data_IF_839237157967
#
_entry.id   IF_839237157967
#
_cell.length_a   1.000
_cell.length_b   1.000
_cell.length_c   1.000
_cell.angle_alpha   90.00
_cell.angle_beta   90.00
_cell.angle_gamma   90.00
#
_symmetry.space_group_name_H-M   'P 1'
#
loop_
_entity.id
_entity.type
_entity.pdbx_description
1 polymer ?
#
# COMPACT_ATOMS: atom_id res chain seq x y z
N UNK A 1 -26.91 -13.78 26.73
CA UNK A 1 -26.46 -14.03 25.11
C UNK A 1 -26.97 -15.59 24.38
N UNK A 2 -25.54 -16.77 24.58
CA UNK A 2 -25.87 -17.81 24.18
C UNK A 2 -27.81 -18.61 23.55
N UNK A 3 -28.61 -18.38 24.67
CA UNK A 3 -30.04 -19.02 24.74
C UNK A 3 -30.68 -18.00 24.11
N UNK A 4 -30.48 -16.78 23.61
CA UNK A 4 -31.68 -15.78 23.12
C UNK A 4 -30.75 -15.32 21.87
N UNK A 5 -29.79 -16.33 21.15
CA UNK A 5 -28.97 -16.05 20.02
C UNK A 5 -28.66 -14.74 19.52
N UNK A 6 -27.92 -14.09 20.66
CA UNK A 6 -27.80 -12.37 20.94
C UNK A 6 -26.05 -12.34 21.01
N UNK A 7 -25.33 -11.07 20.68
CA UNK A 7 -24.23 -10.62 20.75
C UNK A 7 -24.43 -10.66 22.31
N UNK A 8 -22.58 -10.90 23.00
CA UNK A 8 -22.36 -10.53 24.40
C UNK A 8 -21.83 -9.14 24.45
N UNK A 9 -22.25 -7.86 24.56
CA UNK A 9 -21.54 -6.82 23.82
C UNK A 9 -22.24 -5.58 25.36
N UNK A 10 -21.09 -4.39 25.09
CA UNK A 10 -21.38 -2.84 25.95
C UNK A 10 -21.62 -2.38 24.80
N UNK A 11 -22.16 -1.74 25.57
CA UNK A 11 -22.25 -0.35 24.90
C UNK A 11 -21.54 1.00 24.70
N UNK A 12 -21.17 1.38 23.88
CA UNK A 12 -19.67 2.48 23.86
C UNK A 12 -20.65 3.56 23.51
N UNK A 13 -20.10 4.56 24.67
CA UNK A 13 -20.52 6.27 24.62
C UNK A 13 -19.19 6.91 24.71
N UNK A 14 -19.56 8.38 23.85
CA UNK A 14 -18.14 9.08 23.95
C UNK A 14 -18.99 10.63 24.06
N UNK A 15 -18.54 10.87 25.25
CA UNK A 15 -19.01 12.51 25.33
C UNK A 15 -18.09 13.77 24.42
N UNK A 16 -18.96 13.96 23.45
CA UNK A 16 -18.93 14.94 22.13
C UNK A 16 -19.21 16.73 23.00
N UNK A 17 -17.94 17.26 22.47
CA UNK A 17 -17.67 18.41 22.97
C UNK A 17 -18.08 19.33 21.78
N UNK A 18 -19.14 20.26 21.52
CA UNK A 18 -19.64 20.83 20.45
C UNK A 18 -19.13 22.00 20.63
N UNK A 19 -18.37 22.83 20.29
CA UNK A 19 -17.81 23.97 20.12
C UNK A 19 -18.37 25.12 18.93
N UNK A 20 -19.38 25.99 19.42
CA UNK A 20 -19.69 26.82 18.42
C UNK A 20 -18.52 28.09 18.09
N UNK A 21 -17.99 28.39 17.16
CA UNK A 21 -16.98 29.12 17.18
C UNK A 21 -17.52 30.64 17.07
N UNK A 22 -18.59 30.92 16.69
CA UNK A 22 -19.37 32.33 16.42
C UNK A 22 -19.85 32.73 17.58
N UNK A 23 -20.53 32.17 18.44
CA UNK A 23 -20.83 32.27 19.31
C UNK A 23 -20.43 32.38 20.77
N UNK A 24 -19.30 31.29 20.59
CA UNK A 24 -18.23 30.50 21.89
C UNK A 24 -19.47 29.82 23.10
N UNK A 25 -20.38 29.44 22.27
CA UNK A 25 -21.19 28.38 23.03
C UNK A 25 -21.08 27.14 23.11
N UNK A 26 -20.67 26.14 23.87
CA UNK A 26 -20.36 24.97 24.13
C UNK A 26 -21.03 23.95 24.56
N UNK A 27 -21.43 23.16 24.05
CA UNK A 27 -22.53 21.84 24.34
C UNK A 27 -21.65 20.56 24.42
N UNK A 28 -22.04 19.73 25.83
CA UNK A 28 -21.47 18.13 25.50
C UNK A 28 -22.76 17.29 26.19
N UNK A 29 -22.58 16.04 25.15
CA UNK A 29 -23.01 15.43 25.11
C UNK A 29 -22.36 13.90 24.84
N UNK A 30 -23.68 12.94 25.64
CA UNK A 30 -23.07 11.27 25.34
C UNK A 30 -23.62 11.24 24.09
N UNK A 31 -22.43 10.35 23.39
CA UNK A 31 -23.27 10.12 21.97
C UNK A 31 -22.49 8.55 21.79
N UNK A 32 -23.88 8.18 21.72
CA UNK A 32 -23.72 6.46 21.31
C UNK A 32 -22.91 5.92 20.26
N UNK A 33 -22.12 5.23 20.13
CA UNK A 33 -20.79 5.27 18.71
C UNK A 33 -21.03 3.58 18.49
N UNK A 34 -21.40 2.86 19.44
CA UNK A 34 -21.87 1.44 19.24
C UNK A 34 -21.70 0.55 19.77
N UNK A 35 -21.41 -0.84 19.50
CA UNK A 35 -21.46 -2.06 20.66
C UNK A 35 -20.23 -2.59 20.38
N UNK A 36 -19.96 -2.86 21.19
CA UNK A 36 -19.01 -3.97 21.26
C UNK A 36 -18.61 -5.23 21.80
N UNK A 37 -18.87 -6.29 21.47
CA UNK A 37 -18.42 -7.52 21.74
C UNK A 37 -17.77 -7.71 23.03
N UNK A 38 -17.90 -8.07 24.08
CA UNK A 38 -17.04 -8.48 25.21
C UNK A 38 -16.53 -9.96 25.16
N UNK A 39 -15.08 -9.83 25.24
CA UNK A 39 -15.06 -11.17 25.93
C UNK A 39 -15.12 -11.99 26.78
N UNK A 40 -15.34 -13.23 26.83
CA UNK A 40 -15.66 -14.23 27.97
C UNK A 40 -14.65 -14.46 28.36
N UNK A 41 -14.85 -15.02 29.93
CA UNK A 41 -13.52 -15.28 30.82
C UNK A 41 -12.92 -16.21 30.06
N UNK A 42 -13.24 -17.49 29.41
CA UNK A 42 -12.44 -18.76 28.34
C UNK A 42 -11.82 -17.89 27.61
N UNK A 43 -11.63 -16.50 27.15
CA UNK A 43 -10.65 -15.96 25.85
C UNK A 43 -11.73 -16.02 24.24
N UNK A 44 -13.39 -16.03 24.68
CA UNK A 44 -14.47 -16.17 23.44
C UNK A 44 -15.27 -14.82 23.12
N UNK A 45 -15.81 -15.30 21.98
CA UNK A 45 -16.96 -14.04 22.15
C UNK A 45 -18.14 -14.80 21.50
N UNK A 46 -19.17 -14.50 22.04
CA UNK A 46 -20.34 -14.65 21.69
C UNK A 46 -20.87 -13.52 20.93
N UNK A 47 -21.64 -14.10 19.30
CA UNK A 47 -21.97 -13.27 18.39
C UNK A 47 -23.16 -14.09 18.03
N UNK A 48 -24.01 -12.76 17.94
CA UNK A 48 -25.56 -14.13 17.51
C UNK A 48 -25.82 -15.25 18.39
N UNK A 49 -25.51 -15.85 19.32
CA UNK A 49 -25.45 -16.44 20.04
C UNK A 49 -24.22 -18.15 20.29
N UNK A 50 -23.91 -17.97 18.96
CA UNK A 50 -22.14 -18.56 18.71
C UNK A 50 -21.03 -18.02 19.51
N UNK A 51 -20.46 -19.00 20.18
CA UNK A 51 -19.22 -18.56 20.94
C UNK A 51 -18.24 -18.78 19.48
N UNK A 52 -17.36 -17.97 19.56
CA UNK A 52 -16.13 -17.91 18.70
C UNK A 52 -15.05 -17.42 19.21
N UNK A 53 -13.85 -17.99 18.61
CA UNK A 53 -12.96 -17.40 18.81
C UNK A 53 -11.78 -16.65 17.90
N UNK A 54 -11.07 -15.72 18.17
CA UNK A 54 -10.35 -15.02 17.39
C UNK A 54 -9.07 -15.98 16.84
N UNK A 55 -8.54 -16.18 15.97
CA UNK A 55 -7.38 -17.52 15.12
C UNK A 55 -6.31 -16.27 14.75
N UNK A 56 -5.48 -16.47 15.77
CA UNK A 56 -4.35 -15.91 15.34
C UNK A 56 -3.51 -16.14 14.16
N UNK A 57 -3.39 -15.12 13.29
CA UNK A 57 -2.81 -15.06 12.11
C UNK A 57 -1.55 -14.57 11.61
N UNK A 58 -0.30 -15.24 11.24
CA UNK A 58 1.17 -15.18 11.10
C UNK A 58 1.20 -14.56 9.70
N UNK A 59 1.91 -13.44 9.78
CA UNK A 59 1.88 -12.72 8.10
C UNK A 59 3.38 -12.32 7.98
N UNK A 60 3.52 -12.47 7.04
CA UNK A 60 4.79 -11.55 6.21
C UNK A 60 5.29 -10.58 6.98
N UNK A 61 6.30 -10.39 7.54
CA UNK A 61 6.76 -9.16 8.86
C UNK A 61 7.17 -7.73 7.37
N UNK A 62 6.95 -6.47 7.80
CA UNK A 62 7.23 -5.48 6.81
C UNK A 62 8.48 -5.84 6.19
N UNK A 63 9.23 -4.87 5.46
CA UNK A 63 10.40 -4.87 4.25
C UNK A 63 10.25 -5.38 2.98
N UNK A 64 11.65 -5.39 2.50
CA UNK A 64 12.22 -5.78 1.21
C UNK A 64 12.22 -7.30 1.02
N UNK A 65 11.93 -8.01 0.19
CA UNK A 65 12.17 -9.70 -0.67
C UNK A 65 12.32 -9.81 -1.62
N UNK A 66 13.71 -10.37 -2.09
CA UNK A 66 14.08 -10.97 -3.47
C UNK A 66 13.68 -12.46 -3.74
N UNK A 67 13.08 -12.78 -4.43
CA UNK A 67 13.11 -14.08 -4.77
C UNK A 67 13.56 -14.02 -6.74
N UNK A 68 14.69 -15.02 -6.70
CA UNK A 68 14.50 -15.54 -8.19
C UNK A 68 13.71 -16.89 -8.97
N UNK A 69 13.45 -16.69 -9.92
CA UNK A 69 12.86 -17.85 -10.56
C UNK A 69 13.35 -18.15 -11.72
N UNK A 70 13.45 -19.72 -12.09
CA UNK A 70 14.32 -20.01 -13.11
C UNK A 70 13.00 -20.54 -14.24
N UNK A 71 12.79 -19.94 -15.38
CA UNK A 71 11.44 -20.92 -15.98
C UNK A 71 12.13 -22.12 -16.81
N UNK A 72 11.55 -22.67 -17.38
CA UNK A 72 11.57 -24.49 -17.92
C UNK A 72 12.41 -23.87 -19.56
N UNK A 73 12.89 -22.61 -19.88
CA UNK A 73 13.85 -22.54 -20.73
C UNK A 73 15.05 -22.28 -20.00
N UNK A 74 15.30 -22.46 -19.13
CA UNK A 74 16.96 -21.74 -18.25
C UNK A 74 16.84 -20.35 -18.09
N UNK A 75 15.94 -19.75 -18.47
CA UNK A 75 15.58 -18.26 -18.06
C UNK A 75 15.78 -17.66 -16.77
N UNK A 76 15.92 -17.05 -15.73
CA UNK A 76 16.51 -16.55 -14.61
C UNK A 76 15.53 -14.94 -15.10
N UNK A 77 13.85 -14.70 -14.14
CA UNK A 77 13.28 -13.75 -13.76
C UNK A 77 13.42 -13.63 -12.13
N UNK A 78 13.83 -12.41 -11.97
CA UNK A 78 13.53 -11.74 -10.83
C UNK A 78 12.31 -10.77 -10.70
N UNK A 79 12.29 -10.74 -9.05
CA UNK A 79 10.85 -10.11 -8.37
C UNK A 79 11.97 -9.52 -7.06
N UNK A 80 11.28 -8.63 -7.02
CA UNK A 80 10.94 -7.74 -5.38
C UNK A 80 10.01 -7.42 -5.00
N UNK A 81 9.53 -7.93 -3.65
CA UNK A 81 8.58 -7.39 -3.04
C UNK A 81 8.71 -6.45 -2.10
N UNK A 82 8.03 -5.21 -2.17
CA UNK A 82 8.10 -4.48 -0.76
C UNK A 82 6.62 -4.51 0.11
N UNK A 83 7.09 -5.01 0.93
CA UNK A 83 5.87 -5.05 1.83
C UNK A 83 5.87 -3.97 3.28
N UNK A 84 4.77 -3.22 3.02
CA UNK A 84 4.75 -2.21 4.13
C UNK A 84 4.24 -3.19 5.38
N UNK A 85 3.95 -2.16 6.58
CA UNK A 85 3.10 -2.53 8.39
C UNK A 85 1.53 -2.55 7.62
N UNK A 86 1.61 -1.25 6.81
CA UNK A 86 -0.17 -0.76 6.33
C UNK A 86 0.22 -0.11 5.28
N UNK A 87 -1.02 -0.64 4.18
CA UNK A 87 -1.39 -0.05 2.86
C UNK A 87 -0.55 -1.03 1.74
N UNK A 88 -0.57 -0.61 0.49
CA UNK A 88 -0.43 -1.24 -0.62
C UNK A 88 1.00 -1.82 -0.74
N UNK A 89 0.98 -3.35 -1.76
CA UNK A 89 2.23 -3.93 -1.60
C UNK A 89 3.09 -3.27 -3.17
N UNK A 90 3.86 -3.41 -2.79
CA UNK A 90 5.03 -3.04 -4.13
C UNK A 90 5.63 -4.29 -4.94
N UNK A 91 5.29 -4.98 -5.74
CA UNK A 91 6.19 -6.00 -6.43
C UNK A 91 6.60 -5.91 -7.54
N UNK A 92 7.64 -5.52 -7.84
CA UNK A 92 8.76 -5.62 -8.93
C UNK A 92 8.74 -7.23 -9.56
N UNK A 93 8.95 -7.32 -10.55
CA UNK A 93 8.78 -8.79 -11.41
C UNK A 93 9.81 -8.01 -12.72
N UNK A 94 10.54 -9.31 -13.47
CA UNK A 94 11.10 -9.13 -14.56
C UNK A 94 10.29 -9.23 -15.36
N UNK A 95 10.26 -9.74 -16.63
CA UNK A 95 9.67 -10.18 -17.60
C UNK A 95 10.26 -11.19 -18.91
N UNK A 96 10.18 -11.99 -19.43
CA UNK A 96 11.21 -13.06 -20.61
C UNK A 96 12.08 -11.36 -21.44
N UNK A 97 11.52 -10.85 -21.73
CA UNK A 97 11.86 -9.73 -22.23
C UNK A 97 12.90 -8.56 -21.82
N UNK A 98 13.28 -9.27 -20.51
CA UNK A 98 14.03 -8.16 -19.60
C UNK A 98 13.40 -6.70 -19.07
N UNK A 99 12.29 -6.57 -19.36
CA UNK A 99 11.10 -5.61 -19.32
C UNK A 99 10.75 -5.57 -17.38
N UNK A 100 10.83 -4.48 -16.86
CA UNK A 100 10.66 -4.51 -15.67
C UNK A 100 9.42 -3.75 -15.42
N UNK A 101 8.41 -4.95 -14.77
CA UNK A 101 7.24 -4.45 -14.17
C UNK A 101 6.78 -4.33 -12.70
N UNK A 102 6.34 -3.57 -12.54
CA UNK A 102 5.24 -3.35 -10.99
C UNK A 102 4.08 -3.82 -10.88
N UNK A 103 3.83 -4.42 -9.95
CA UNK A 103 1.84 -4.88 -9.39
C UNK A 103 2.15 -4.23 -8.14
N UNK A 104 0.64 -2.94 -7.91
CA UNK A 104 0.28 -2.69 -7.15
C UNK A 104 -0.52 -3.48 -6.59
N UNK A 105 0.01 -4.44 -5.65
CA UNK A 105 -1.72 -5.43 -4.38
C UNK A 105 -1.50 -6.29 -5.82
N UNK A 106 -2.60 -6.51 -5.76
CA UNK A 106 -3.12 -7.23 -6.74
C UNK A 106 -3.40 -6.89 -8.12
N UNK A 107 -3.07 -6.12 -8.48
CA UNK A 107 -3.45 -5.18 -9.70
C UNK A 107 -2.48 -6.17 -10.79
N UNK A 108 -3.38 -5.28 -12.41
CA UNK A 108 -2.45 -5.80 -13.73
C UNK A 108 -1.00 -5.32 -13.43
N UNK A 109 -0.29 -5.81 -14.10
CA UNK A 109 1.27 -5.47 -14.27
C UNK A 109 1.23 -3.89 -15.02
N UNK A 110 2.08 -3.36 -14.71
CA UNK A 110 2.29 -1.77 -14.90
C UNK A 110 3.64 -1.70 -15.17
N UNK A 111 3.73 -0.83 -16.49
CA UNK A 111 5.28 -0.65 -16.61
C UNK A 111 6.02 -0.02 -15.30
N UNK A 112 7.16 -0.42 -14.97
CA UNK A 112 8.20 0.14 -13.75
C UNK A 112 8.31 1.54 -14.10
N UNK A 113 9.11 1.89 -15.60
CA UNK A 113 9.05 3.39 -15.91
C UNK A 113 7.76 4.33 -16.01
N UNK A 114 6.69 3.71 -16.15
CA UNK A 114 5.32 4.56 -16.33
C UNK A 114 4.89 4.70 -14.71
N UNK A 115 5.43 4.34 -13.55
CA UNK A 115 5.25 4.11 -12.39
C UNK A 115 6.09 5.18 -11.93
N UNK A 116 7.55 5.66 -12.18
CA UNK A 116 8.69 6.00 -11.75
C UNK A 116 8.33 7.26 -11.85
N UNK A 117 7.67 7.06 -13.65
CA UNK A 117 7.76 9.24 -14.01
C UNK A 117 6.18 9.67 -13.42
N UNK A 118 5.34 8.34 -13.32
CA UNK A 118 3.95 9.06 -12.63
C UNK A 118 4.31 9.70 -11.20
N UNK A 119 5.71 9.44 -10.04
CA UNK A 119 6.45 9.98 -9.41
C UNK A 119 7.00 11.25 -9.16
N UNK A 120 7.57 11.91 -10.34
CA UNK A 120 7.89 12.46 -10.78
C UNK A 120 9.31 12.45 -11.08
N UNK A 121 10.01 11.04 -10.82
CA UNK A 121 10.99 10.84 -11.21
C UNK A 121 12.12 10.97 -12.65
N UNK A 122 12.88 11.39 -13.09
CA UNK A 122 13.55 11.72 -14.30
C UNK A 122 14.31 10.49 -14.92
N UNK A 123 14.48 10.04 -15.91
CA UNK A 123 14.97 9.05 -16.34
C UNK A 123 16.36 8.75 -15.98
N UNK A 124 17.01 10.35 -15.54
CA UNK A 124 18.21 10.04 -15.35
C UNK A 124 18.53 10.00 -14.12
N UNK A 125 17.84 10.38 -13.23
CA UNK A 125 17.74 10.08 -11.76
C UNK A 125 17.85 8.68 -11.29
N UNK A 126 16.93 7.35 -11.89
CA UNK A 126 16.68 6.25 -11.68
C UNK A 126 17.80 5.51 -12.37
N UNK A 127 18.10 5.52 -13.88
CA UNK A 127 19.50 5.08 -14.54
C UNK A 127 20.99 5.15 -13.73
N UNK A 128 21.26 6.21 -12.66
CA UNK A 128 22.21 6.70 -12.05
C UNK A 128 22.09 5.92 -10.72
N UNK A 129 21.34 5.46 -10.45
CA UNK A 129 21.06 5.07 -8.77
C UNK A 129 20.97 3.50 -9.21
N UNK A 130 20.76 3.01 -10.61
CA UNK A 130 20.58 1.52 -10.54
C UNK A 130 21.96 0.41 -11.12
N UNK A 131 22.19 -0.26 -10.60
CA UNK A 131 23.65 -1.41 -11.07
C UNK A 131 23.48 -1.90 -12.08
N UNK A 132 22.11 -2.30 -12.58
CA UNK A 132 22.03 -3.08 -14.01
C UNK A 132 20.34 -2.23 -14.44
N UNK A 133 20.86 -1.19 -15.24
CA UNK A 133 20.28 -0.07 -16.06
C UNK A 133 19.66 -0.59 -17.09
N UNK A 134 20.06 -1.54 -17.54
CA UNK A 134 19.62 -2.03 -19.07
C UNK A 134 17.80 -2.72 -18.87
N UNK A 135 17.35 -3.12 -17.67
CA UNK A 135 16.19 -3.68 -17.43
C UNK A 135 15.12 -2.32 -17.24
N UNK A 136 15.89 -1.48 -17.07
CA UNK A 136 14.77 -0.01 -16.98
C UNK A 136 14.95 0.24 -18.23
N UNK A 137 15.91 0.75 -19.07
CA UNK A 137 15.90 1.29 -20.26
C UNK A 137 14.80 0.50 -21.02
N UNK A 138 15.45 -0.82 -21.79
CA UNK A 138 14.24 -1.80 -22.19
C UNK A 138 12.81 -1.01 -21.74
N UNK A 139 12.79 -1.49 -20.75
CA UNK A 139 11.30 -0.78 -20.34
C UNK A 139 10.70 0.65 -20.46
N UNK A 140 12.22 1.44 -20.81
CA UNK A 140 11.56 3.21 -21.10
C UNK A 140 11.46 2.92 -22.46
N UNK A 141 11.52 2.09 -23.29
CA UNK A 141 11.56 2.25 -25.23
C UNK A 141 10.56 1.59 -25.25
N UNK A 142 10.02 0.21 -24.16
CA UNK A 142 8.67 0.29 -24.48
C UNK A 142 7.21 0.75 -24.03
N UNK A 143 8.02 2.08 -23.18
CA UNK A 143 6.81 3.01 -22.40
C UNK A 143 6.31 4.02 -23.58
N UNK A 144 7.81 4.54 -24.18
CA UNK A 144 7.96 5.29 -25.54
C UNK A 144 7.14 4.97 -26.32
N UNK A 145 7.02 3.30 -27.20
CA UNK A 145 6.36 2.76 -28.11
C UNK A 145 5.08 2.98 -27.48
N UNK A 146 4.60 2.56 -26.50
CA UNK A 146 3.49 2.54 -26.27
C UNK A 146 2.70 4.05 -26.02
N UNK A 147 3.64 5.60 -26.25
CA UNK A 147 3.20 6.46 -26.09
C UNK A 147 3.05 6.93 -25.11
N UNK A 148 3.61 6.87 -24.02
CA UNK A 148 3.82 7.10 -22.51
C UNK A 148 4.84 8.14 -22.81
N UNK A 149 5.32 8.96 -23.05
CA UNK A 149 6.32 10.79 -23.12
C UNK A 149 6.64 11.22 -21.81
N UNK A 150 5.06 11.35 -21.46
CA UNK A 150 5.28 12.54 -20.04
C UNK A 150 4.50 12.03 -18.77
N UNK A 151 4.43 12.93 -17.79
CA UNK A 151 4.44 12.55 -16.74
C UNK A 151 2.61 12.19 -16.75
N UNK A 152 1.91 13.42 -17.07
CA UNK A 152 0.59 13.49 -17.35
C UNK A 152 0.08 12.36 -18.20
N UNK A 153 0.91 12.07 -19.13
CA UNK A 153 0.34 10.15 -19.64
C UNK A 153 0.68 9.38 -18.84
N UNK A 154 2.04 8.48 -18.08
CA UNK A 154 2.10 8.19 -17.11
C UNK A 154 0.96 8.26 -15.72
N UNK A 155 0.90 9.54 -15.38
CA UNK A 155 -0.27 9.57 -14.33
C UNK A 155 -1.63 8.45 -14.95
N UNK A 156 -2.04 9.43 -16.30
CA UNK A 156 -3.40 8.56 -16.92
C UNK A 156 -3.82 7.27 -16.68
N UNK A 157 -2.26 6.63 -17.10
CA UNK A 157 -2.00 5.15 -17.28
C UNK A 157 -2.23 4.60 -16.01
N UNK A 158 -1.57 5.19 -15.04
CA UNK A 158 -1.16 4.30 -14.07
C UNK A 158 -2.55 4.39 -13.50
N UNK A 159 -3.99 5.99 -13.38
CA UNK A 159 -5.18 5.58 -13.13
C UNK A 159 -5.57 4.41 -13.58
N UNK A 160 -5.81 4.21 -14.93
CA UNK A 160 -6.91 3.13 -15.12
C UNK A 160 -6.09 1.15 -15.10
N UNK A 161 -4.70 1.63 -14.93
CA UNK A 161 -4.37 0.14 -14.32
C UNK A 161 -4.85 0.36 -12.36
N UNK A 162 -4.56 1.51 -11.74
CA UNK A 162 -5.67 0.92 -11.24
C UNK A 162 -7.17 1.40 -10.50
N UNK A 163 -7.90 1.46 -11.37
CA UNK A 163 -9.01 2.19 -10.91
C UNK A 163 -9.81 1.88 -12.54
N UNK A 164 -10.02 0.79 -12.76
CA UNK A 164 -10.88 -0.23 -14.00
C UNK A 164 -11.75 0.77 -13.73
N UNK A 165 -12.39 1.24 -15.25
CA UNK A 165 -13.98 1.65 -15.28
C UNK A 165 -14.17 3.36 -15.07
N UNK A 166 -13.21 4.13 -13.99
CA UNK A 166 -13.51 5.32 -14.07
C UNK A 166 -13.01 6.24 -15.18
N UNK A 167 -13.23 7.31 -15.72
CA UNK A 167 -12.81 8.00 -16.58
C UNK A 167 -11.04 8.93 -16.04
N UNK A 168 -10.62 8.34 -16.57
CA UNK A 168 -8.83 8.65 -16.05
C UNK A 168 -9.00 10.40 -15.81
N UNK A 169 -8.21 11.29 -15.18
CA UNK A 169 -7.48 12.33 -14.92
C UNK A 169 -6.47 12.12 -14.70
N UNK A 170 -5.90 13.57 -15.03
CA UNK A 170 -4.25 13.99 -14.54
C UNK A 170 -4.46 14.15 -12.82
N UNK A 171 -5.53 15.00 -12.00
CA UNK A 171 -5.27 15.43 -10.95
C UNK A 171 -5.72 14.23 -10.06
N UNK A 172 -6.62 13.54 -10.53
CA UNK A 172 -6.98 12.01 -9.75
C UNK A 172 -6.36 11.23 -9.73
N UNK A 173 -5.13 11.17 -11.07
CA UNK A 173 -3.83 10.19 -10.79
C UNK A 173 -3.02 10.56 -9.80
N UNK A 174 -2.56 11.52 -9.52
CA UNK A 174 -1.86 12.41 -8.63
C UNK A 174 -2.62 12.01 -7.15
N UNK A 175 -3.72 12.22 -6.99
CA UNK A 175 -4.20 12.27 -5.60
C UNK A 175 -4.75 10.86 -5.09
N UNK A 176 -4.58 9.93 -6.17
CA UNK A 176 -4.70 8.25 -6.06
C UNK A 176 -3.30 7.77 -5.53
N UNK A 177 -2.13 8.19 -5.90
CA UNK A 177 -0.70 8.17 -6.10
C UNK A 177 -0.37 8.29 -4.50
N UNK A 178 -0.82 9.82 -4.25
CA UNK A 178 -0.15 10.45 -3.00
C UNK A 178 -1.38 9.53 -2.29
N UNK A 179 -2.02 9.07 -1.91
CA UNK A 179 -3.16 8.64 -1.52
C UNK A 179 -2.43 7.20 -0.87
N UNK A 180 -2.41 6.90 -1.48
CA UNK A 180 -1.83 5.43 -2.05
C UNK A 180 -0.36 5.08 -1.23
N UNK A 181 0.89 6.19 -1.52
CA UNK A 181 1.91 5.90 -0.79
C UNK A 181 2.37 7.19 -0.10
N UNK A 182 2.35 8.26 0.48
CA UNK A 182 2.53 9.60 1.06
C UNK A 182 1.77 9.99 2.01
N UNK A 183 0.49 9.52 1.66
CA UNK A 183 0.00 9.49 3.30
C UNK A 183 -0.41 8.69 4.34
N UNK A 184 0.24 9.05 5.27
CA UNK A 184 0.87 8.56 6.62
C UNK A 184 -0.02 7.85 7.00
N UNK A 185 -1.38 8.27 7.23
CA UNK A 185 -2.50 7.30 7.17
C UNK A 185 -2.80 6.41 6.73
N UNK A 186 -2.57 5.96 5.55
CA UNK A 186 -2.77 4.82 4.47
C UNK A 186 -1.64 3.71 4.13
N UNK A 187 -0.24 4.24 4.18
CA UNK A 187 0.89 3.83 4.02
C UNK A 187 2.01 4.10 5.32
N UNK A 188 2.45 3.22 6.15
CA UNK A 188 3.52 3.02 6.69
C UNK A 188 4.29 2.07 6.71
N UNK A 189 5.87 1.63 6.33
CA UNK A 189 6.65 0.43 6.43
C UNK A 189 7.07 0.48 7.49
N UNK A 190 6.74 1.49 8.81
CA UNK A 190 6.96 0.88 9.89
C UNK A 190 8.22 0.50 10.24
N UNK A 191 8.86 0.84 11.75
CA UNK A 191 10.12 1.19 12.09
C UNK A 191 10.87 -0.37 11.45
N UNK A 192 10.13 -1.79 11.90
CA UNK A 192 10.75 -3.22 11.44
C UNK A 192 10.69 -3.00 9.41
N UNK A 193 10.19 -2.28 9.35
CA UNK A 193 10.17 -2.35 7.55
C UNK A 193 11.42 -1.62 7.39
N UNK A 194 11.45 -0.49 7.88
CA UNK A 194 12.46 0.65 7.65
C UNK A 194 13.91 -0.14 7.86
N UNK A 195 13.79 -0.63 8.82
CA UNK A 195 15.26 -1.19 9.67
C UNK A 195 15.34 -2.16 8.27
N UNK A 196 14.79 -2.94 8.00
CA UNK A 196 14.85 -3.83 7.16
C UNK A 196 15.12 -3.71 5.91
N UNK A 197 14.88 -2.50 5.02
CA UNK A 197 14.69 -1.99 3.68
C UNK A 197 16.18 -1.60 4.06
N UNK A 198 16.94 -0.79 4.99
CA UNK A 198 18.19 -0.09 5.18
C UNK A 198 19.04 -1.47 5.54
N UNK A 199 19.07 -2.48 5.80
CA UNK A 199 19.88 -3.77 6.43
C UNK A 199 19.64 -4.31 4.61
N UNK A 200 19.03 -4.44 4.00
CA UNK A 200 19.08 -5.28 2.37
C UNK A 200 19.55 -4.42 1.42
N UNK A 201 19.11 -3.30 1.26
CA UNK A 201 19.53 -2.45 0.50
C UNK A 201 20.77 -1.80 0.65
N UNK A 202 21.34 -1.48 2.07
CA UNK A 202 22.77 -1.38 2.20
C UNK A 202 22.80 0.58 2.47
N UNK A 203 21.77 0.61 2.90
CA UNK A 203 21.32 2.24 3.31
C UNK A 203 21.80 3.05 4.05
N UNK A 204 21.91 4.08 4.18
CA UNK A 204 22.19 4.94 5.58
C UNK A 204 21.27 5.98 5.89
N UNK A 205 20.07 5.67 5.12
CA UNK A 205 18.44 6.45 5.50
C UNK A 205 18.38 6.35 6.73
N UNK A 206 17.96 7.77 7.44
CA UNK A 206 17.67 7.34 8.66
C UNK A 206 16.16 6.96 8.98
N UNK A 207 15.96 6.32 9.49
CA UNK A 207 14.30 5.32 9.96
C UNK A 207 13.06 6.05 9.72
N UNK A 208 13.23 7.38 10.14
CA UNK A 208 12.20 8.32 9.60
C UNK A 208 11.99 9.16 8.35
N UNK A 209 12.65 9.30 7.89
CA UNK A 209 13.03 9.78 6.42
C UNK A 209 12.36 8.59 5.25
N UNK A 210 12.41 7.37 5.46
CA UNK A 210 11.81 6.57 4.66
C UNK A 210 10.60 5.90 4.05
N UNK A 211 9.82 7.52 5.32
CA UNK A 211 8.11 7.82 4.91
C UNK A 211 7.98 8.65 3.47
N UNK A 212 9.01 9.17 3.41
CA UNK A 212 9.40 9.99 1.67
C UNK A 212 10.17 9.65 0.76
N UNK A 213 10.14 8.08 0.87
CA UNK A 213 11.19 7.69 -0.70
C UNK A 213 10.29 7.83 -1.82
#
# INVERSE_FOLDING_TARGET
AKRRDATFASQMYVTCRLINKETGEIKEQEVFIGELPLMTERGTFIINGAERVIVNQIVRSPGVYFKDEQDKNGRRTYNASVIPNRGAWLKFETDKNNLLYVRVDKTRKINAHVLMRAMGLSDNDVIDKLRHPEFYKNSIDSANEEGITSEDQALLELYKKLRPGEPPSVSGGQQLLHSRFFDAKRYDLGRVGRYKINKKLRLTVPDLSLIHI
#
